data_IF_157198472454
#
_entry.id   IF_157198472454
#
_cell.length_a   1.000
_cell.length_b   1.000
_cell.length_c   1.000
_cell.angle_alpha   90.00
_cell.angle_beta   90.00
_cell.angle_gamma   90.00
#
_symmetry.space_group_name_H-M   'P 1'
#
loop_
_entity.id
_entity.type
_entity.pdbx_description
1 polymer ?
#
# COMPACT_ATOMS: atom_id res chain seq x y z
N UNK A 1 -1.66 19.19 -14.03
CA UNK A 1 -0.66 18.66 -13.16
C UNK A 1 0.22 17.46 -13.67
N UNK A 2 1.51 18.19 -13.25
CA UNK A 2 2.45 16.86 -13.85
C UNK A 2 2.32 15.66 -12.38
N UNK A 3 1.94 14.58 -12.46
CA UNK A 3 1.94 13.34 -11.51
C UNK A 3 3.15 12.56 -11.70
N UNK A 4 4.14 12.56 -10.91
CA UNK A 4 5.33 11.87 -10.59
C UNK A 4 5.17 10.44 -9.98
N UNK A 5 5.22 9.36 -10.72
CA UNK A 5 4.94 7.99 -9.70
C UNK A 5 6.09 7.64 -9.69
N UNK A 6 6.74 7.07 -8.62
CA UNK A 6 8.41 6.35 -8.15
C UNK A 6 7.74 5.42 -7.30
N UNK A 7 8.71 4.29 -7.26
CA UNK A 7 9.13 3.26 -5.84
C UNK A 7 9.15 3.67 -4.73
N UNK A 8 9.41 3.46 -3.51
CA UNK A 8 9.60 4.38 -2.78
C UNK A 8 10.16 2.59 -1.18
N UNK A 9 11.39 2.44 -0.90
CA UNK A 9 11.74 1.36 -0.13
C UNK A 9 12.80 1.87 0.60
N UNK A 10 13.09 0.71 2.04
CA UNK A 10 13.76 1.65 3.00
C UNK A 10 13.33 2.42 3.81
N UNK A 11 14.80 3.25 3.98
CA UNK A 11 14.02 4.73 4.66
C UNK A 11 13.14 6.13 3.94
N UNK A 12 12.88 5.37 2.41
CA UNK A 12 12.21 6.93 1.98
C UNK A 12 10.14 6.19 2.29
N UNK A 13 10.31 4.95 2.55
CA UNK A 13 9.25 4.06 2.50
C UNK A 13 8.88 4.22 3.92
N UNK A 14 9.99 4.44 4.78
CA UNK A 14 9.34 4.49 6.13
C UNK A 14 9.05 6.09 6.52
N UNK A 15 9.68 7.17 6.10
CA UNK A 15 9.43 8.27 5.97
C UNK A 15 8.21 8.59 5.42
N UNK A 16 7.52 7.90 4.12
CA UNK A 16 6.23 7.57 3.38
C UNK A 16 5.25 7.88 4.50
N UNK A 17 5.06 6.85 5.77
CA UNK A 17 4.43 5.86 6.25
C UNK A 17 3.31 7.06 6.92
N UNK A 18 3.46 8.23 7.31
CA UNK A 18 2.40 9.33 7.75
C UNK A 18 1.58 9.38 6.65
N UNK A 19 1.82 9.86 5.42
CA UNK A 19 1.27 9.93 4.42
C UNK A 19 0.71 8.99 3.90
N UNK A 20 0.87 7.27 3.85
CA UNK A 20 0.25 6.63 3.38
C UNK A 20 -1.26 6.47 4.17
N UNK A 21 -1.13 6.52 5.44
CA UNK A 21 -1.76 6.34 6.80
C UNK A 21 -3.04 7.10 6.42
N UNK A 22 -2.69 8.72 6.12
CA UNK A 22 -3.75 9.54 6.08
C UNK A 22 -4.39 9.16 4.49
N UNK A 23 -3.81 9.20 3.57
CA UNK A 23 -4.34 8.34 2.25
C UNK A 23 -5.38 7.64 2.72
N UNK A 24 -5.08 6.67 3.22
CA UNK A 24 -5.83 5.57 3.60
C UNK A 24 -7.19 5.70 4.38
N UNK A 25 -7.09 6.48 5.54
CA UNK A 25 -7.79 6.83 6.20
C UNK A 25 -8.82 7.57 5.39
N UNK A 26 -8.23 9.39 4.80
CA UNK A 26 -9.33 9.43 3.38
C UNK A 26 -10.00 8.94 2.30
N UNK A 27 -9.22 7.85 1.96
CA UNK A 27 -10.19 7.21 0.92
C UNK A 27 -11.30 6.45 1.66
N UNK A 28 -10.38 5.72 2.91
CA UNK A 28 -11.68 4.55 2.96
C UNK A 28 -12.94 5.41 4.01
N UNK A 29 -12.62 6.75 4.47
CA UNK A 29 -13.69 7.25 5.38
C UNK A 29 -14.91 7.66 3.81
N UNK A 30 -15.14 6.80 2.45
CA UNK A 30 -15.73 6.78 1.63
C UNK A 30 -16.27 5.88 1.47
N UNK A 31 -16.05 5.05 2.62
CA UNK A 31 -16.27 3.20 2.35
C UNK A 31 -16.56 3.08 3.69
N UNK A 32 -17.76 3.75 4.71
CA UNK A 32 -17.47 3.71 6.34
C UNK A 32 -18.05 2.12 6.97
N UNK A 33 -18.97 1.68 5.68
CA UNK A 33 -19.69 0.53 5.84
C UNK A 33 -18.78 -0.97 5.81
N UNK A 34 -17.41 -0.77 5.00
CA UNK A 34 -16.34 -1.35 4.97
C UNK A 34 -14.75 -1.07 5.77
N UNK A 35 -14.59 -0.43 5.77
CA UNK A 35 -13.55 0.07 7.13
C UNK A 35 -13.57 1.13 7.96
N UNK A 36 -13.55 1.28 9.28
CA UNK A 36 -13.64 1.79 10.11
C UNK A 36 -12.32 2.11 11.01
N UNK A 37 -11.05 2.75 9.71
CA UNK A 37 -10.18 2.37 10.43
C UNK A 37 -9.78 3.54 11.42
N UNK A 38 -8.68 3.46 12.43
CA UNK A 38 -8.08 4.26 13.16
C UNK A 38 -6.59 5.02 13.05
N UNK A 39 -6.36 5.92 13.40
CA UNK A 39 -4.89 6.22 12.98
C UNK A 39 -3.64 5.30 14.08
N UNK A 40 -4.29 5.02 15.07
CA UNK A 40 -3.24 3.44 15.50
C UNK A 40 -3.59 2.40 15.05
N UNK A 41 -4.23 1.80 14.49
CA UNK A 41 -4.33 0.78 13.48
C UNK A 41 -3.63 0.96 12.59
N UNK A 42 -3.54 1.92 11.86
CA UNK A 42 -3.13 2.05 10.71
C UNK A 42 -1.28 2.20 10.88
N UNK A 43 -0.88 2.51 12.08
CA UNK A 43 0.27 2.73 12.67
C UNK A 43 1.18 1.37 12.88
N UNK A 44 0.04 0.62 13.87
CA UNK A 44 0.77 -0.83 13.90
C UNK A 44 0.82 -1.41 12.61
N UNK A 45 -0.23 -1.51 11.44
CA UNK A 45 -0.35 -2.17 10.46
C UNK A 45 0.66 -1.82 9.83
N UNK A 46 0.52 -0.03 9.29
CA UNK A 46 1.90 -0.51 8.81
C UNK A 46 3.59 -0.29 9.14
N UNK A 47 3.78 -0.77 10.53
CA UNK A 47 4.69 -0.87 11.20
C UNK A 47 4.96 -2.35 10.71
N UNK A 48 4.11 -3.62 10.62
CA UNK A 48 4.35 -5.08 10.01
C UNK A 48 5.00 -4.94 8.80
N UNK A 49 4.02 -3.93 7.58
CA UNK A 49 4.36 -3.97 5.75
C UNK A 49 5.70 -3.66 6.20
N UNK A 50 6.36 -2.43 7.32
CA UNK A 50 7.81 -2.16 6.74
C UNK A 50 8.52 -3.05 7.44
N UNK A 51 8.67 -3.97 8.15
CA UNK A 51 9.22 -5.45 8.59
C UNK A 51 9.77 -6.32 7.41
N UNK A 52 9.16 -6.25 6.41
CA UNK A 52 9.48 -7.00 5.43
C UNK A 52 10.44 -6.21 4.41
N UNK A 53 11.76 -6.97 4.32
CA UNK A 53 12.93 -6.38 3.91
C UNK A 53 12.73 -5.77 2.31
N UNK A 54 11.36 -6.06 1.63
CA UNK A 54 11.60 -6.15 0.50
C UNK A 54 9.85 -5.25 0.27
N UNK A 55 9.53 -4.72 1.18
CA UNK A 55 8.22 -4.07 0.83
C UNK A 55 8.62 -2.77 -0.18
N UNK A 56 7.77 -2.28 -0.62
CA UNK A 56 7.61 -1.39 -1.57
C UNK A 56 6.23 -1.13 -1.42
N UNK A 57 6.50 0.70 -1.67
CA UNK A 57 5.74 1.83 -1.65
C UNK A 57 5.60 2.18 -3.11
N UNK A 58 4.72 2.10 -4.19
CA UNK A 58 4.73 3.18 -5.52
C UNK A 58 4.07 4.16 -5.11
N UNK A 59 4.55 5.65 -4.98
CA UNK A 59 3.64 6.71 -4.60
C UNK A 59 3.66 7.72 -5.44
N UNK A 60 2.18 7.83 -5.94
CA UNK A 60 1.92 9.24 -6.67
C UNK A 60 2.20 10.57 -6.11
N UNK A 61 2.90 11.19 -6.27
CA UNK A 61 3.37 12.81 -6.38
C UNK A 61 2.54 13.80 -6.88
N UNK A 62 2.04 14.86 -6.62
CA UNK A 62 1.66 15.99 -6.65
C UNK A 62 2.57 17.19 -6.18
N UNK A 63 3.84 17.67 -6.89
CA UNK A 63 4.76 18.09 -6.19
C UNK A 63 5.82 16.99 -5.34
N UNK A 64 5.25 17.59 -3.93
CA UNK A 64 6.04 16.99 -2.88
C UNK A 64 4.69 16.10 -2.27
N UNK A 65 3.90 16.33 -2.61
CA UNK A 65 2.31 15.46 -2.19
C UNK A 65 2.16 14.15 -2.06
N UNK A 66 2.25 13.04 -1.34
CA UNK A 66 1.41 11.74 -2.17
C UNK A 66 0.15 11.99 -2.04
N UNK A 67 -0.41 11.93 -3.55
CA UNK A 67 -1.75 12.05 -4.02
C UNK A 67 -2.42 10.17 -3.66
N UNK A 68 -1.97 9.67 -4.30
CA UNK A 68 -2.13 8.08 -4.56
C UNK A 68 -0.77 7.32 -4.15
N UNK A 69 -1.21 5.96 -3.78
CA UNK A 69 -0.01 4.83 -3.17
C UNK A 69 -0.86 3.54 -3.61
N UNK A 70 0.03 2.24 -4.09
CA UNK A 70 -0.04 1.59 -3.89
C UNK A 70 1.32 0.36 -2.83
N UNK A 71 0.98 -0.61 -2.06
CA UNK A 71 1.60 -1.57 -1.59
C UNK A 71 2.11 -2.84 -2.03
N UNK A 72 3.35 -3.20 -2.08
CA UNK A 72 3.67 -4.78 -2.14
C UNK A 72 4.74 -4.99 -1.66
N UNK A 73 5.11 -6.37 -1.62
CA UNK A 73 5.99 -7.41 -1.45
C UNK A 73 6.30 -8.77 -1.22
N UNK A 74 6.87 -9.04 -0.76
CA UNK A 74 7.18 -10.07 -1.63
C UNK A 74 6.07 -11.20 -1.21
N UNK A 75 5.18 -12.36 -1.65
CA UNK A 75 3.88 -13.07 -1.20
C UNK A 75 4.53 -14.33 0.23
N UNK A 76 6.38 -14.02 0.09
CA UNK A 76 6.54 -15.32 0.84
C UNK A 76 6.17 -14.66 2.40
N UNK A 77 6.55 -13.16 2.46
CA UNK A 77 6.83 -12.46 3.83
C UNK A 77 5.11 -12.35 4.09
N UNK A 78 3.68 -12.31 3.49
CA UNK A 78 2.95 -12.57 3.97
C UNK A 78 2.12 -13.46 4.72
N UNK A 79 1.01 -12.84 5.43
CA UNK A 79 0.31 -13.75 6.36
C UNK A 79 0.04 -15.04 5.67
N UNK A 80 -0.37 -15.86 6.67
CA UNK A 80 -0.60 -17.34 6.34
C UNK A 80 -1.56 -17.71 5.27
N UNK A 81 -2.98 -16.44 5.99
CA UNK A 81 -4.40 -16.52 5.17
C UNK A 81 -4.07 -16.01 3.27
N UNK A 82 -3.02 -15.16 3.53
CA UNK A 82 -2.59 -14.65 2.14
C UNK A 82 -1.72 -15.80 1.19
N UNK A 83 -0.90 -16.22 1.66
CA UNK A 83 -0.19 -17.57 1.03
C UNK A 83 -0.94 -18.91 0.85
N UNK A 84 -1.37 -19.40 1.95
CA UNK A 84 -2.00 -20.64 1.34
C UNK A 84 -2.93 -20.83 0.28
N UNK A 85 -3.48 -19.76 -0.43
CA UNK A 85 -4.32 -20.37 -1.46
C UNK A 85 -3.39 -20.68 -2.40
N UNK A 86 -2.32 -19.69 -2.67
CA UNK A 86 -1.31 -19.87 -3.65
C UNK A 86 -0.81 -21.26 -3.69
N UNK A 87 -0.19 -21.53 -2.43
CA UNK A 87 0.16 -23.16 -2.05
C UNK A 87 -1.09 -24.09 -2.44
N UNK A 88 -2.06 -23.66 -2.40
CA UNK A 88 -3.12 -25.07 -2.35
C UNK A 88 -3.32 -25.14 -4.14
N UNK A 89 -3.29 -24.06 -4.69
CA UNK A 89 -3.38 -24.13 -6.33
C UNK A 89 -2.12 -24.58 -7.10
N UNK A 90 -0.90 -25.11 -5.97
CA UNK A 90 0.13 -25.32 -6.92
C UNK A 90 1.42 -24.01 -7.11
N UNK A 91 1.23 -23.01 -6.83
CA UNK A 91 1.82 -22.05 -6.98
C UNK A 91 2.55 -21.36 -6.07
N UNK A 92 4.16 -21.60 -5.99
CA UNK A 92 5.34 -21.24 -5.65
C UNK A 92 5.33 -19.88 -5.27
N UNK A 93 5.22 -19.71 -3.70
CA UNK A 93 5.02 -18.21 -3.33
C UNK A 93 6.48 -17.15 -3.15
N UNK A 94 7.53 -17.99 -3.59
CA UNK A 94 8.72 -17.16 -3.84
C UNK A 94 9.12 -16.15 -4.87
N UNK A 95 8.41 -16.63 -5.79
CA UNK A 95 7.82 -15.82 -7.01
C UNK A 95 7.40 -14.70 -7.16
N UNK A 96 6.35 -14.66 -6.04
CA UNK A 96 5.53 -14.34 -6.69
C UNK A 96 5.81 -12.42 -5.43
N UNK A 97 5.14 -11.72 -6.26
CA UNK A 97 5.24 -9.99 -5.70
C UNK A 97 3.45 -9.47 -5.37
N UNK A 98 3.07 -9.89 -4.20
CA UNK A 98 1.96 -9.32 -3.92
C UNK A 98 1.48 -8.01 -3.57
N UNK A 99 0.74 -7.20 -4.33
CA UNK A 99 -0.04 -5.73 -4.29
C UNK A 99 -1.52 -5.90 -3.28
N UNK A 100 -0.78 -5.38 -2.03
CA UNK A 100 -1.84 -5.46 -0.86
C UNK A 100 -2.99 -4.54 -1.02
N UNK A 101 -2.71 -3.21 -1.60
CA UNK A 101 -3.74 -1.81 -1.37
C UNK A 101 -2.98 -1.42 -2.47
N UNK A 102 -4.51 -0.71 -3.07
CA UNK A 102 -3.81 0.70 -4.26
C UNK A 102 -5.17 1.72 -3.53
N UNK A 103 -4.97 2.57 -3.08
CA UNK A 103 -5.59 3.94 -3.15
C UNK A 103 -4.91 5.13 -3.89
N UNK A 104 -6.64 6.24 -4.12
CA UNK A 104 -5.57 7.09 -4.46
C UNK A 104 -7.15 8.08 -4.27
N UNK A 105 -6.28 9.34 -3.81
CA UNK A 105 -7.42 10.60 -3.43
C UNK A 105 -8.60 10.77 -5.00
N UNK A 106 -9.46 11.08 -4.40
CA UNK A 106 -11.29 11.39 -5.17
C UNK A 106 -10.57 12.29 -6.68
N UNK A 107 -9.98 13.43 -6.37
CA UNK A 107 -9.77 14.42 -7.15
C UNK A 107 -8.77 14.27 -8.30
N UNK A 108 -8.11 12.63 -7.98
CA UNK A 108 -6.61 12.57 -8.80
C UNK A 108 -7.45 11.37 -9.62
N UNK A 109 -8.53 10.42 -9.48
CA UNK A 109 -9.24 9.58 -10.29
C UNK A 109 -9.71 9.95 -11.67
N UNK A 110 -9.47 8.97 -12.65
CA UNK A 110 -9.93 8.83 -14.17
C UNK A 110 -9.34 9.81 -14.62
N UNK A 111 -7.90 9.55 -14.51
CA UNK A 111 -6.77 10.51 -15.00
C UNK A 111 -5.56 9.31 -15.18
N UNK A 112 -5.71 8.09 -15.27
CA UNK A 112 -4.64 6.96 -15.56
C UNK A 112 -3.87 6.70 -14.48
N UNK A 113 -4.39 7.23 -13.75
CA UNK A 113 -3.07 7.48 -12.38
C UNK A 113 -2.46 5.95 -12.11
N UNK A 114 -4.28 5.45 -11.60
CA UNK A 114 -4.50 4.59 -10.86
C UNK A 114 -4.69 2.81 -11.37
#
# INVERSE_FOLDING_TARGET
>A
MSIAVRSLCGQELRAALGDLARLRIEVFAAFPYLYAGSTDYEREYLAEFTAAGDAVLVAAFDAERIVGAATASPLAGQEDYVRAPFERAGIDPAPVFYFGESVLLPAYRGQGIG
#
